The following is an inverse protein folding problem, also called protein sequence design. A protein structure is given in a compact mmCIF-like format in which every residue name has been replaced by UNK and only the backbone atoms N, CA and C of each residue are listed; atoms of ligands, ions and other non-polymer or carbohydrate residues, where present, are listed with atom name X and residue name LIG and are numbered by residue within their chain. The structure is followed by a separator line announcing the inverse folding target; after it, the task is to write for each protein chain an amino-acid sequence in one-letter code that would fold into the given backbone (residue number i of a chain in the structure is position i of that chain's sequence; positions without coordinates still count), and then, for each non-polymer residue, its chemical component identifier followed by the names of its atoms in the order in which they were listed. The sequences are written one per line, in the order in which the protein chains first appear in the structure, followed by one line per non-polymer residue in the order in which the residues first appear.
data_IF_481348782828
#
_entry.id   IF_481348782828
#
_cell.length_a   1.000
_cell.length_b   1.000
_cell.length_c   1.000
_cell.angle_alpha   90.00
_cell.angle_beta   90.00
_cell.angle_gamma   90.00
#
_symmetry.space_group_name_H-M   'P 1'
#
loop_
_entity.id
_entity.type
_entity.pdbx_description
1 polymer ?
#
# COMPACT_ATOMS: atom_id res chain seq x y z
N UNK A 1 -47.74 -1.04 17.37
CA UNK A 1 -46.89 -1.68 17.82
C UNK A 1 -46.00 -0.91 17.25
N UNK A 2 -44.93 -0.50 18.02
CA UNK A 2 -43.87 0.86 17.83
C UNK A 2 -42.49 0.24 17.67
N UNK A 3 -42.77 -1.30 16.39
CA UNK A 3 -41.40 -1.67 16.00
C UNK A 3 -40.10 -0.94 15.23
N UNK A 4 -40.24 0.85 15.02
CA UNK A 4 -39.57 1.23 14.34
C UNK A 4 -38.86 1.51 15.31
N UNK A 5 -39.05 2.07 16.33
CA UNK A 5 -38.23 2.98 17.59
C UNK A 5 -36.90 2.33 18.31
N UNK A 6 -37.14 1.25 18.20
CA UNK A 6 -36.15 0.19 19.34
C UNK A 6 -34.55 -0.40 18.05
N UNK A 7 -35.26 -0.23 17.30
CA UNK A 7 -34.27 -0.99 16.27
C UNK A 7 -33.82 0.31 15.39
N UNK A 8 -34.44 1.84 15.41
CA UNK A 8 -33.53 2.62 14.88
C UNK A 8 -32.38 3.21 16.22
N UNK A 9 -33.09 3.00 17.14
CA UNK A 9 -32.42 3.55 18.55
C UNK A 9 -30.95 3.36 18.82
N UNK A 10 -30.61 1.46 18.29
CA UNK A 10 -29.86 0.57 18.62
C UNK A 10 -29.35 1.16 17.31
N UNK A 11 -29.48 1.34 16.32
CA UNK A 11 -28.74 1.17 14.90
C UNK A 11 -28.12 2.97 15.00
N UNK A 12 -28.42 3.86 15.85
CA UNK A 12 -28.19 4.89 15.79
C UNK A 12 -27.04 5.57 17.04
N UNK A 13 -27.02 4.54 18.19
CA UNK A 13 -26.35 4.38 19.00
C UNK A 13 -25.12 3.18 18.88
N UNK A 14 -25.31 2.56 17.98
CA UNK A 14 -24.16 1.90 17.48
C UNK A 14 -23.41 2.64 16.52
N UNK A 15 -23.54 2.81 15.83
CA UNK A 15 -23.24 3.99 14.17
C UNK A 15 -22.19 5.25 15.07
N UNK A 16 -23.10 5.98 15.93
CA UNK A 16 -22.40 6.80 17.06
C UNK A 16 -21.35 6.48 17.58
N UNK A 17 -21.64 5.12 18.63
CA UNK A 17 -20.52 4.88 19.41
C UNK A 17 -19.49 4.29 18.47
N UNK A 18 -19.66 3.60 17.18
CA UNK A 18 -19.00 3.12 16.17
C UNK A 18 -17.72 3.86 15.77
N UNK A 19 -18.38 5.73 15.41
CA UNK A 19 -17.94 6.86 14.67
C UNK A 19 -17.06 7.48 16.11
N UNK A 20 -17.46 7.50 17.39
CA UNK A 20 -16.81 8.51 18.54
C UNK A 20 -15.59 6.96 18.72
N UNK A 21 -15.73 5.60 18.93
CA UNK A 21 -14.37 4.57 18.85
C UNK A 21 -13.20 5.26 17.75
N UNK A 22 -13.68 4.97 16.62
CA UNK A 22 -13.11 5.35 15.32
C UNK A 22 -11.86 6.69 15.87
N UNK A 23 -12.99 7.81 15.78
CA UNK A 23 -12.64 9.37 16.54
C UNK A 23 -11.47 8.96 17.46
N UNK A 24 -11.20 8.22 18.41
CA UNK A 24 -10.48 8.07 19.50
C UNK A 24 -9.54 7.47 19.04
N UNK A 25 -9.39 6.15 18.23
CA UNK A 25 -8.28 5.87 17.55
C UNK A 25 -6.72 6.73 17.00
N UNK A 26 -7.78 7.67 16.74
CA UNK A 26 -6.74 8.45 15.78
C UNK A 26 -5.83 10.04 16.92
N UNK A 27 -4.67 9.94 16.64
CA UNK A 27 -4.26 10.80 17.37
C UNK A 27 -4.77 12.13 17.76
N UNK A 28 -4.74 13.10 18.53
CA UNK A 28 -5.39 14.64 18.95
C UNK A 28 -5.03 14.88 17.80
N UNK A 29 -3.71 15.29 17.16
CA UNK A 29 -3.22 16.46 15.76
C UNK A 29 -4.43 16.02 14.79
N UNK A 30 -4.41 14.70 14.21
CA UNK A 30 -5.58 14.04 13.37
C UNK A 30 -6.96 14.52 13.70
N UNK A 31 -7.32 14.18 14.79
CA UNK A 31 -8.80 14.42 15.31
C UNK A 31 -9.20 15.89 15.29
N UNK A 32 -8.33 17.08 15.36
CA UNK A 32 -8.47 18.28 14.97
C UNK A 32 -8.22 18.89 13.94
N UNK A 33 -7.17 17.58 12.87
CA UNK A 33 -7.37 18.11 11.83
C UNK A 33 -8.82 17.85 10.68
N UNK A 34 -9.47 16.39 11.34
CA UNK A 34 -10.82 16.36 11.07
C UNK A 34 -11.91 16.89 11.45
N UNK A 35 -11.83 17.32 12.43
CA UNK A 35 -13.02 18.34 12.73
C UNK A 35 -13.04 19.80 11.13
N UNK A 36 -12.24 20.35 11.01
CA UNK A 36 -12.03 21.48 10.87
C UNK A 36 -12.99 20.66 8.88
N UNK A 37 -13.75 21.64 8.87
CA UNK A 37 -15.00 21.44 7.69
C UNK A 37 -14.30 21.73 6.29
N UNK A 38 -14.36 20.73 5.36
CA UNK A 38 -13.71 20.83 4.08
C UNK A 38 -14.37 22.22 3.17
N UNK A 39 -13.11 22.68 2.43
CA UNK A 39 -13.10 23.91 1.98
C UNK A 39 -14.02 23.61 0.77
N UNK A 40 -15.23 23.92 0.39
CA UNK A 40 -15.97 23.31 -0.73
C UNK A 40 -16.83 24.61 -1.55
N UNK A 41 -16.26 25.33 -1.37
CA UNK A 41 -16.77 26.68 -1.84
C UNK A 41 -17.07 26.53 -3.21
N UNK A 42 -16.43 26.23 -4.42
CA UNK A 42 -16.77 25.95 -5.70
C UNK A 42 -17.03 24.26 -5.78
N UNK A 43 -16.95 23.64 -5.52
CA UNK A 43 -17.07 22.16 -5.06
C UNK A 43 -16.34 21.56 -6.65
N UNK A 44 -14.80 22.16 -6.74
CA UNK A 44 -14.26 21.86 -7.59
C UNK A 44 -12.68 21.59 -7.05
N UNK A 45 -11.56 20.80 -7.86
CA UNK A 45 -10.71 21.35 -7.53
C UNK A 45 -9.87 22.71 -7.32
N UNK A 46 -10.34 23.72 -7.18
CA UNK A 46 -9.96 24.88 -7.30
C UNK A 46 -10.38 24.86 -5.85
N UNK A 47 -10.51 24.67 -5.19
CA UNK A 47 -10.63 24.79 -3.94
C UNK A 47 -9.60 24.57 -2.81
N UNK A 48 -8.71 23.38 -3.42
CA UNK A 48 -7.66 23.39 -3.28
C UNK A 48 -6.56 24.63 -3.19
N UNK A 49 -6.12 24.65 -2.05
CA UNK A 49 -5.12 26.25 -1.59
C UNK A 49 -3.74 25.43 -0.94
N UNK A 50 -3.37 24.18 -0.55
CA UNK A 50 -2.67 23.89 -0.16
C UNK A 50 -2.37 22.03 -0.63
N UNK A 51 -1.02 21.83 -1.11
CA UNK A 51 -0.64 20.18 -1.24
C UNK A 51 0.26 19.68 -0.31
N UNK A 52 0.11 18.94 0.06
CA UNK A 52 1.43 18.49 1.52
C UNK A 52 1.82 17.20 0.87
N UNK A 53 3.34 16.84 0.10
CA UNK A 53 3.83 15.80 -0.62
C UNK A 53 4.64 15.20 0.53
N UNK A 54 3.98 14.08 0.66
CA UNK A 54 4.98 13.40 1.71
C UNK A 54 5.59 11.99 0.12
N UNK A 55 7.07 12.23 0.72
CA UNK A 55 7.85 11.55 -0.25
C UNK A 55 8.39 9.98 0.81
N UNK A 56 8.36 8.97 0.41
CA UNK A 56 8.96 7.72 0.89
C UNK A 56 9.89 7.61 -0.24
N UNK A 57 10.77 6.64 0.39
CA UNK A 57 11.84 6.20 0.31
C UNK A 57 11.95 5.19 -0.31
N UNK A 58 12.80 4.89 -1.24
CA UNK A 58 13.73 3.31 -1.45
C UNK A 58 12.88 1.82 -1.48
N UNK A 59 11.47 2.13 -1.75
CA UNK A 59 10.19 1.04 -1.86
C UNK A 59 10.26 1.11 -3.28
N UNK A 60 9.93 -0.15 -3.88
CA UNK A 60 8.82 0.12 -5.22
C UNK A 60 7.91 -0.53 -4.44
N UNK A 61 6.54 0.09 -6.02
CA UNK A 61 5.36 0.03 -6.32
C UNK A 61 4.76 -1.65 -5.23
N UNK A 62 5.64 -2.91 -6.38
CA UNK A 62 5.01 -4.15 -5.56
C UNK A 62 5.72 -4.55 -4.41
N UNK A 63 6.43 -3.79 -3.73
CA UNK A 63 6.65 -3.91 -2.33
C UNK A 63 5.96 -3.75 -1.03
N UNK A 64 4.87 -2.42 -1.63
CA UNK A 64 4.20 -1.95 -0.83
C UNK A 64 2.54 -2.85 -1.07
N UNK A 65 2.44 -2.46 -2.61
CA UNK A 65 1.33 -3.11 -3.01
C UNK A 65 0.97 -4.14 -3.68
N UNK A 66 2.32 -4.79 -4.73
CA UNK A 66 2.25 -6.09 -5.27
C UNK A 66 0.92 -7.15 -4.70
N UNK A 67 0.75 -7.12 -3.42
CA UNK A 67 -0.65 -7.92 -2.78
C UNK A 67 -1.80 -7.32 -2.34
N UNK A 68 -2.12 -5.96 -2.79
CA UNK A 68 -3.27 -5.63 -2.95
C UNK A 68 -4.59 -5.20 -3.78
N UNK A 69 -5.45 -5.59 -3.21
CA UNK A 69 -6.69 -6.07 -4.01
C UNK A 69 -6.85 -5.28 -5.12
N UNK A 70 -7.10 -5.71 -6.67
CA UNK A 70 -6.96 -4.79 -7.87
C UNK A 70 -5.43 -4.20 -8.79
N UNK A 71 -5.12 -4.54 -8.09
CA UNK A 71 -3.51 -4.66 -8.31
C UNK A 71 -3.32 -5.12 -9.27
N UNK A 72 -2.10 -4.94 -10.05
CA UNK A 72 -2.00 -6.14 -10.73
C UNK A 72 0.01 -6.94 -11.16
N UNK A 73 0.00 -6.73 -9.90
CA UNK A 73 0.96 -7.57 -8.75
C UNK A 73 1.48 -8.65 -8.61
N UNK A 74 1.70 -9.22 -7.48
CA UNK A 74 2.27 -10.76 -7.28
C UNK A 74 1.29 -12.38 -8.06
N UNK A 75 -0.31 -11.54 -7.67
CA UNK A 75 -1.43 -12.58 -8.70
C UNK A 75 -1.64 -12.11 -9.67
N UNK A 76 -1.01 -11.29 -10.13
CA UNK A 76 -1.35 -11.05 -12.03
C UNK A 76 -1.46 -12.58 -12.60
N UNK A 77 -2.77 -12.26 -13.58
CA UNK A 77 -3.12 -13.91 -14.48
C UNK A 77 -1.31 -13.47 -15.82
N UNK A 78 -1.23 -12.40 -15.89
CA UNK A 78 -0.71 -12.28 -17.33
C UNK A 78 0.50 -11.23 -16.82
N UNK A 79 1.35 -12.18 -15.95
CA UNK A 79 2.72 -11.42 -15.89
C UNK A 79 3.91 -11.99 -16.88
N UNK A 80 4.83 -10.82 -16.93
CA UNK A 80 5.53 -10.89 -18.07
C UNK A 80 6.26 -12.12 -17.95
N UNK A 81 6.61 -12.67 -19.52
CA UNK A 81 6.71 -13.65 -19.50
C UNK A 81 8.42 -14.09 -19.57
N UNK A 82 8.99 -14.81 -19.33
CA UNK A 82 10.93 -15.07 -19.34
C UNK A 82 10.92 -16.36 -19.76
N UNK A 83 12.24 -16.24 -21.10
CA UNK A 83 12.73 -17.79 -21.31
C UNK A 83 12.54 -18.48 -20.24
N UNK A 84 12.18 -19.89 -20.48
CA UNK A 84 12.29 -21.37 -19.61
C UNK A 84 11.11 -21.44 -18.57
N UNK A 85 10.36 -20.32 -19.86
CA UNK A 85 8.29 -21.07 -19.19
C UNK A 85 8.28 -20.33 -17.61
N UNK A 86 8.68 -19.16 -17.31
CA UNK A 86 9.23 -18.22 -16.17
C UNK A 86 8.51 -17.02 -16.02
N UNK A 87 8.22 -16.42 -15.52
CA UNK A 87 7.96 -14.52 -15.34
C UNK A 87 8.35 -13.57 -14.67
N UNK A 88 8.43 -12.67 -14.38
CA UNK A 88 9.21 -11.70 -14.37
C UNK A 88 9.28 -11.70 -12.45
N UNK A 89 8.27 -12.35 -12.07
CA UNK A 89 8.77 -12.75 -10.50
C UNK A 89 9.16 -13.41 -9.99
N UNK A 90 9.87 -14.25 -10.84
CA UNK A 90 10.98 -15.64 -10.61
C UNK A 90 12.36 -15.18 -11.22
N UNK A 91 12.92 -14.50 -10.31
CA UNK A 91 13.82 -13.61 -10.74
C UNK A 91 15.63 -14.57 -10.45
N UNK A 92 16.39 -14.83 -11.66
CA UNK A 92 17.32 -15.51 -10.94
C UNK A 92 18.87 -15.10 -10.00
N UNK A 93 18.90 -15.56 -9.04
CA UNK A 93 19.89 -15.09 -8.25
C UNK A 93 21.25 -16.10 -8.06
N UNK A 94 22.32 -15.19 -9.05
CA UNK A 94 23.10 -15.68 -9.82
C UNK A 94 24.36 -14.91 -8.58
N UNK A 95 24.66 -16.34 -7.95
CA UNK A 95 26.30 -15.39 -7.05
C UNK A 95 27.32 -16.71 -6.74
N UNK A 96 28.35 -16.36 -6.91
CA UNK A 96 29.56 -17.55 -7.16
C UNK A 96 29.01 -18.65 -6.93
N UNK A 97 28.93 -19.17 -8.59
CA UNK A 97 28.46 -20.33 -9.03
C UNK A 97 27.12 -20.84 -8.61
N UNK A 98 26.66 -20.12 -7.78
CA UNK A 98 25.38 -20.70 -7.10
C UNK A 98 23.92 -19.97 -8.26
N UNK A 99 23.20 -21.15 -8.68
CA UNK A 99 22.19 -20.09 -9.54
C UNK A 99 20.53 -20.59 -9.24
N UNK A 100 19.58 -19.75 -8.52
CA UNK A 100 18.60 -19.74 -7.77
C UNK A 100 17.80 -19.14 -8.00
N UNK A 101 16.43 -19.93 -8.34
CA UNK A 101 15.21 -18.67 -8.57
C UNK A 101 14.69 -18.56 -7.08
N UNK A 102 14.46 -17.30 -6.96
CA UNK A 102 13.79 -16.37 -5.74
C UNK A 102 12.78 -15.69 -6.87
N UNK A 103 11.61 -16.19 -5.22
CA UNK A 103 10.20 -15.31 -5.98
C UNK A 103 10.08 -14.19 -4.42
N UNK A 104 9.13 -13.18 -5.23
CA UNK A 104 8.35 -12.57 -3.98
C UNK A 104 8.55 -13.19 -2.60
N UNK A 105 8.60 -12.53 -1.30
CA UNK A 105 8.61 -13.59 -0.18
C UNK A 105 7.73 -12.58 0.99
N UNK A 106 7.11 -12.65 1.70
CA UNK A 106 6.64 -11.77 3.09
C UNK A 106 7.57 -10.86 3.44
N UNK A 107 7.53 -9.85 3.99
CA UNK A 107 8.67 -9.34 4.72
C UNK A 107 7.64 -9.11 6.44
N UNK A 108 7.73 -9.65 7.29
CA UNK A 108 6.75 -9.46 8.40
C UNK A 108 7.66 -9.01 9.58
N UNK A 109 7.06 -7.87 10.08
CA UNK A 109 7.55 -7.17 10.91
C UNK A 109 7.02 -7.67 12.29
N UNK A 110 6.67 -8.53 12.87
CA UNK A 110 6.53 -9.51 14.06
C UNK A 110 8.08 -9.94 14.31
N UNK A 111 8.58 -10.59 13.22
CA UNK A 111 9.44 -11.30 13.24
C UNK A 111 10.90 -10.21 13.18
N UNK A 112 10.40 -8.83 12.83
CA UNK A 112 11.62 -7.93 13.04
C UNK A 112 12.62 -7.62 11.45
N UNK A 113 11.73 -8.69 10.82
CA UNK A 113 12.75 -8.71 9.34
C UNK A 113 12.23 -7.42 8.33
N UNK A 114 10.96 -6.82 8.69
CA UNK A 114 10.13 -5.79 7.48
C UNK A 114 11.13 -4.61 7.56
N UNK A 115 11.73 -4.60 9.08
CA UNK A 115 11.81 -2.88 9.42
C UNK A 115 13.45 -2.57 8.68
N UNK A 116 14.08 -4.25 8.41
CA UNK A 116 15.70 -3.78 8.81
C UNK A 116 15.94 -5.01 7.59
N UNK A 117 15.56 -5.25 6.37
CA UNK A 117 15.86 -5.19 5.66
C UNK A 117 16.61 -4.83 4.64
N UNK A 118 17.91 -5.11 4.16
CA UNK A 118 18.90 -4.48 2.90
C UNK A 118 18.08 -4.01 2.12
N UNK A 119 18.80 -2.91 1.64
CA UNK A 119 18.01 -2.36 0.76
C UNK A 119 19.19 -3.05 -0.36
N UNK A 120 18.28 -2.76 -2.02
CA UNK A 120 18.74 -3.56 -3.24
C UNK A 120 19.75 -2.59 -3.80
N UNK A 121 20.63 -1.95 -4.60
CA UNK A 121 21.44 -1.57 -5.43
C UNK A 121 20.26 -0.56 -5.63
N UNK A 122 20.51 0.68 -6.03
CA UNK A 122 19.84 2.10 -6.68
C UNK A 122 20.16 3.08 -7.45
N UNK A 123 21.01 2.14 -8.06
CA UNK A 123 22.05 3.32 -8.80
C UNK A 123 21.59 2.72 -10.34
N UNK A 124 21.39 3.99 -11.31
CA UNK A 124 21.03 3.68 -12.84
C UNK A 124 21.69 2.69 -13.24
N UNK A 125 23.10 2.03 -13.04
CA UNK A 125 23.39 0.87 -14.01
C UNK A 125 23.00 0.10 -13.48
N UNK A 126 22.71 -0.13 -12.19
CA UNK A 126 21.67 -0.98 -11.20
C UNK A 126 20.44 -1.15 -11.93
N UNK A 127 19.64 -0.34 -11.84
CA UNK A 127 18.48 -0.34 -12.11
C UNK A 127 18.60 -0.84 -13.43
N UNK A 128 19.07 -0.28 -14.42
CA UNK A 128 18.88 -0.70 -16.10
C UNK A 128 19.42 -2.60 -16.19
N UNK A 129 20.17 -2.75 -15.76
CA UNK A 129 20.42 -3.96 -15.30
C UNK A 129 19.23 -5.23 -15.19
N UNK A 130 18.52 -4.41 -13.54
CA UNK A 130 17.53 -5.33 -12.88
C UNK A 130 16.65 -5.03 -13.85
N UNK A 131 16.17 -4.42 -14.71
CA UNK A 131 15.21 -3.72 -15.95
C UNK A 131 15.27 -4.74 -17.49
N UNK A 132 16.66 -5.37 -17.56
CA UNK A 132 17.33 -5.84 -18.60
C UNK A 132 17.29 -4.90 -19.95
N UNK A 133 16.75 -4.25 -19.64
CA UNK A 133 16.96 -2.68 -20.88
C UNK A 133 15.66 -2.81 -21.56
N UNK A 134 14.55 -3.24 -20.98
CA UNK A 134 12.76 -3.37 -20.68
C UNK A 134 12.80 -5.07 -21.69
N UNK A 135 13.54 -6.06 -22.06
CA UNK A 135 13.27 -7.20 -21.91
C UNK A 135 12.59 -7.96 -21.03
#
# INVERSE_FOLDING_TARGET
MNSSSRRNFLKMAGSSAAATAALAAFPPAIRRALAIPANNATKSIRDVEYVVILTQENRSFDHYFGTMNGVRGFSDRFPIPLPGGRNAFQQTYASNNVNRVVLPYHLDQTAGNAQRVSGTPHSQPDAQAAWDLGR
#
